data_IF_347751578128
#
_entry.id   IF_347751578128
#
_cell.length_a   1.000
_cell.length_b   1.000
_cell.length_c   1.000
_cell.angle_alpha   90.00
_cell.angle_beta   90.00
_cell.angle_gamma   90.00
#
_symmetry.space_group_name_H-M   'P 1'
#
loop_
_entity.id
_entity.type
_entity.pdbx_description
1 polymer ?
#
# COMPACT_ATOMS: atom_id res chain seq x y z
N UNK A 1 7.23 30.03 -5.50
CA UNK A 1 6.49 29.07 -5.40
C UNK A 1 5.49 28.61 -6.75
N UNK A 2 4.80 27.69 -6.88
CA UNK A 2 3.97 27.71 -8.28
C UNK A 2 2.59 27.67 -7.11
N UNK A 3 1.96 28.61 -7.59
CA UNK A 3 0.42 29.10 -7.59
C UNK A 3 -0.79 27.77 -7.73
N UNK A 4 -0.26 26.65 -6.79
CA UNK A 4 -1.40 25.40 -7.10
C UNK A 4 -2.11 25.23 -5.45
N UNK A 5 -2.94 24.40 -5.52
CA UNK A 5 -3.57 23.72 -4.38
C UNK A 5 -2.94 23.02 -3.44
N UNK A 6 -3.24 23.22 -2.34
CA UNK A 6 -2.83 21.87 -1.34
C UNK A 6 -2.70 20.32 -2.05
N UNK A 7 -1.35 19.79 -1.20
CA UNK A 7 -1.56 18.66 -2.48
C UNK A 7 -3.06 17.40 -2.01
N UNK A 8 -2.84 17.40 -0.31
CA UNK A 8 -4.43 17.12 -0.13
C UNK A 8 -5.80 17.10 -1.20
N UNK A 9 -6.04 18.11 -1.39
CA UNK A 9 -7.20 18.71 -2.93
C UNK A 9 -6.80 18.39 -4.18
N UNK A 10 -5.01 18.73 -4.18
CA UNK A 10 -4.98 18.68 -5.55
C UNK A 10 -4.85 17.45 -6.27
N UNK A 11 -4.07 16.47 -6.19
CA UNK A 11 -3.59 15.26 -6.70
C UNK A 11 -4.01 13.82 -5.78
N UNK A 12 -3.99 14.08 -4.36
CA UNK A 12 -4.01 12.86 -3.38
C UNK A 12 -5.93 12.34 -3.60
N UNK A 13 -6.37 12.69 -4.46
CA UNK A 13 -7.71 12.76 -4.91
C UNK A 13 -7.89 11.35 -5.80
N UNK A 14 -6.62 11.33 -6.64
CA UNK A 14 -6.23 10.86 -7.96
C UNK A 14 -4.85 9.92 -8.20
N UNK A 15 -3.88 10.23 -7.00
CA UNK A 15 -3.03 9.28 -7.31
C UNK A 15 -2.76 8.69 -6.10
N UNK A 16 -2.26 7.57 -6.30
CA UNK A 16 -1.94 6.26 -5.23
C UNK A 16 -0.48 5.70 -5.43
N UNK A 17 -0.31 4.81 -4.19
CA UNK A 17 1.05 4.64 -4.02
C UNK A 17 1.33 3.01 -3.68
N UNK A 18 1.72 2.30 -4.11
CA UNK A 18 1.94 0.65 -3.83
C UNK A 18 2.72 0.80 -2.34
N UNK A 19 2.90 -0.63 -1.84
CA UNK A 19 3.69 -0.69 -0.88
C UNK A 19 5.17 -1.60 -1.18
N UNK A 20 5.54 -1.83 -2.40
CA UNK A 20 6.71 -2.09 -3.09
C UNK A 20 7.82 -1.58 -2.16
N UNK A 21 7.73 -1.38 -1.02
CA UNK A 21 8.99 -0.65 -0.42
C UNK A 21 9.61 -1.71 0.44
N UNK A 22 11.09 -2.01 0.50
CA UNK A 22 11.28 -3.27 1.04
C UNK A 22 12.34 -3.16 2.27
N UNK A 23 11.73 -2.67 3.22
CA UNK A 23 12.43 -2.62 4.47
C UNK A 23 11.24 -1.45 5.34
N UNK A 24 10.89 -1.90 6.70
CA UNK A 24 10.23 -1.28 7.87
C UNK A 24 10.14 -0.02 7.81
N UNK A 25 11.28 0.52 8.12
CA UNK A 25 11.38 2.05 7.91
C UNK A 25 11.11 3.02 6.82
N UNK A 26 10.95 2.23 5.71
CA UNK A 26 10.14 2.64 4.15
C UNK A 26 8.85 2.98 4.46
N UNK A 27 8.47 1.69 4.99
CA UNK A 27 6.96 1.40 4.57
C UNK A 27 6.18 2.53 6.12
N UNK A 28 7.44 2.58 7.25
CA UNK A 28 6.83 3.25 8.75
C UNK A 28 6.65 5.05 8.01
N UNK A 29 7.65 5.27 7.28
CA UNK A 29 7.49 6.15 6.41
C UNK A 29 6.39 6.59 5.37
N UNK A 30 5.96 5.63 5.07
CA UNK A 30 4.86 5.62 3.65
C UNK A 30 3.34 6.20 4.34
N UNK A 31 3.45 5.41 6.00
CA UNK A 31 1.95 5.30 6.68
C UNK A 31 1.94 6.46 7.36
N UNK A 32 3.26 7.30 7.66
CA UNK A 32 3.15 8.35 8.80
C UNK A 32 2.89 9.80 8.09
N UNK A 33 3.16 9.75 6.55
CA UNK A 33 3.01 10.90 5.51
C UNK A 33 2.05 10.82 4.35
N UNK A 34 1.30 10.04 3.89
CA UNK A 34 0.63 9.31 3.01
C UNK A 34 -0.83 9.30 3.47
N UNK A 35 -1.97 9.59 3.22
CA UNK A 35 -3.04 8.87 3.65
C UNK A 35 -3.52 7.70 3.49
N UNK A 36 -3.80 6.63 4.60
CA UNK A 36 -4.59 5.75 4.12
C UNK A 36 -5.09 5.09 3.10
N UNK A 37 -5.98 6.16 2.45
CA UNK A 37 -7.09 6.20 1.75
C UNK A 37 -6.06 6.24 0.05
N UNK A 38 -4.53 6.68 0.31
CA UNK A 38 -3.62 6.29 -1.08
C UNK A 38 -3.28 5.45 -1.25
N UNK A 39 -2.88 4.59 -0.13
CA UNK A 39 -1.61 3.17 -0.17
C UNK A 39 -2.84 1.67 -0.50
N UNK A 40 -1.94 1.53 -1.45
CA UNK A 40 -2.77 0.25 -1.77
C UNK A 40 -1.62 -1.25 -1.59
N UNK A 41 -1.80 -2.03 -1.32
CA UNK A 41 -1.12 -3.50 -1.15
C UNK A 41 -0.36 -3.55 -2.16
N UNK A 42 0.74 -3.68 -2.69
CA UNK A 42 1.62 -4.26 -3.64
C UNK A 42 3.09 -5.04 -3.22
N UNK A 43 3.58 -6.13 -3.58
CA UNK A 43 5.49 -6.34 -3.16
C UNK A 43 5.91 -6.61 -4.68
N UNK A 44 5.50 -6.78 -5.84
CA UNK A 44 6.03 -6.55 -7.03
C UNK A 44 6.39 -8.36 -6.84
N UNK A 45 6.41 -9.22 -6.08
CA UNK A 45 7.40 -10.38 -5.78
C UNK A 45 7.88 -11.24 -6.69
N UNK A 46 9.00 -11.63 -6.78
CA UNK A 46 9.77 -12.12 -8.08
C UNK A 46 10.16 -11.08 -9.09
N UNK A 47 10.09 -10.13 -8.46
CA UNK A 47 10.67 -9.10 -9.95
C UNK A 47 12.19 -8.39 -9.58
N UNK A 48 12.39 -7.39 -9.57
CA UNK A 48 13.57 -6.92 -8.85
C UNK A 48 14.39 -7.72 -7.99
N UNK A 49 14.06 -7.53 -6.53
CA UNK A 49 14.82 -8.31 -5.24
C UNK A 49 14.13 -9.30 -4.77
N UNK A 50 14.78 -10.47 -5.09
CA UNK A 50 14.42 -12.16 -5.11
C UNK A 50 15.26 -12.57 -3.55
N UNK A 51 16.38 -11.94 -3.02
CA UNK A 51 17.02 -11.90 -2.73
C UNK A 51 16.21 -12.24 -0.90
N UNK A 52 17.23 -12.84 0.56
CA UNK A 52 16.50 -12.53 1.37
C UNK A 52 17.40 -11.95 2.04
N UNK A 53 17.22 -10.64 2.46
CA UNK A 53 17.88 -9.89 3.93
C UNK A 53 18.19 -10.76 4.78
N UNK A 54 19.53 -10.38 4.95
CA UNK A 54 20.45 -10.96 6.11
C UNK A 54 20.14 -10.36 7.80
N UNK A 55 19.54 -9.39 7.37
CA UNK A 55 19.24 -8.72 9.03
C UNK A 55 18.31 -9.67 9.61
N UNK A 56 16.84 -9.82 9.00
CA UNK A 56 16.04 -9.99 9.39
C UNK A 56 15.55 -11.55 8.93
N UNK A 57 16.26 -12.01 8.15
CA UNK A 57 15.65 -13.48 7.78
C UNK A 57 14.96 -13.71 6.50
N UNK A 58 13.94 -13.04 6.24
CA UNK A 58 13.52 -12.81 5.11
C UNK A 58 13.56 -12.16 3.87
N UNK A 59 12.55 -12.81 2.61
CA UNK A 59 12.65 -11.86 1.66
C UNK A 59 12.14 -10.51 1.81
N UNK A 60 13.08 -10.05 0.83
CA UNK A 60 12.71 -8.24 0.78
C UNK A 60 11.55 -7.44 0.40
N UNK A 61 10.90 -8.66 -0.55
CA UNK A 61 9.78 -8.18 -1.34
C UNK A 61 8.58 -9.32 -0.39
N UNK A 62 8.95 -9.38 0.66
CA UNK A 62 8.03 -10.30 1.52
C UNK A 62 6.97 -8.68 2.00
N UNK A 63 6.64 -8.12 1.27
CA UNK A 63 6.05 -6.42 1.93
C UNK A 63 5.18 -6.88 2.59
N UNK A 64 4.24 -7.96 2.85
CA UNK A 64 3.12 -8.30 3.86
C UNK A 64 3.56 -8.09 5.36
N UNK A 65 4.72 -8.64 5.63
CA UNK A 65 5.18 -8.72 6.81
C UNK A 65 5.52 -7.04 7.57
N UNK A 66 5.66 -6.29 6.24
CA UNK A 66 5.94 -4.78 7.06
C UNK A 66 4.70 -4.18 8.15
N UNK A 67 3.53 -4.20 6.77
CA UNK A 67 2.47 -3.90 7.07
C UNK A 67 1.49 -4.59 8.62
N UNK A 68 1.78 -5.91 8.37
CA UNK A 68 1.54 -6.88 9.60
C UNK A 68 2.16 -5.76 10.86
N UNK A 69 3.02 -5.76 10.68
CA UNK A 69 3.58 -5.50 12.26
C UNK A 69 3.75 -3.97 12.51
N UNK A 70 3.19 -3.09 11.67
CA UNK A 70 2.32 -1.52 11.91
C UNK A 70 1.31 -1.33 12.93
N UNK A 71 1.59 -0.68 13.97
CA UNK A 71 0.81 -0.27 15.12
C UNK A 71 0.01 0.17 14.72
N UNK A 72 -1.37 -0.12 13.84
CA UNK A 72 -2.54 0.50 13.36
C UNK A 72 -3.52 0.00 13.15
N UNK A 73 -5.07 0.67 13.32
CA UNK A 73 -6.13 -0.33 13.41
C UNK A 73 -6.58 -1.22 11.87
N UNK A 74 -6.91 -2.32 12.76
CA UNK A 74 -7.20 -3.69 11.43
C UNK A 74 -7.97 -2.87 10.58
N UNK A 75 -8.96 -2.01 10.91
CA UNK A 75 -9.48 -1.57 9.16
C UNK A 75 -8.75 -0.60 8.56
N UNK A 76 -7.55 0.07 9.19
CA UNK A 76 -6.59 0.93 8.22
C UNK A 76 -5.66 -0.94 7.43
N UNK A 77 -5.69 -1.70 8.03
CA UNK A 77 -4.50 -2.72 7.43
C UNK A 77 -5.84 -3.59 6.06
N UNK A 78 -7.34 -3.60 6.66
CA UNK A 78 -8.12 -4.13 5.46
C UNK A 78 -7.85 -2.96 4.38
N UNK A 79 -8.25 -2.14 4.45
CA UNK A 79 -8.76 -0.63 3.83
C UNK A 79 -7.25 -0.84 2.20
N UNK A 80 -5.97 -0.89 3.29
CA UNK A 80 -4.73 -1.18 2.56
C UNK A 80 -4.47 -2.57 1.55
N UNK A 81 -4.97 -3.69 2.39
CA UNK A 81 -4.96 -4.84 1.79
C UNK A 81 -6.33 -4.77 0.69
N UNK A 82 -7.07 -4.54 0.51
CA UNK A 82 -8.53 -5.05 -0.54
C UNK A 82 -8.77 -3.74 -0.40
N UNK A 83 -9.45 -2.67 0.85
CA UNK A 83 -10.44 -2.20 0.62
C UNK A 83 -10.19 -0.69 -0.61
N UNK A 84 -8.90 -0.15 -0.33
CA UNK A 84 -8.36 1.09 -1.20
C UNK A 84 -8.54 -0.02 -3.14
N UNK A 85 -7.73 -1.33 -3.04
CA UNK A 85 -7.71 -1.68 -4.74
C UNK A 85 -9.15 -1.52 -4.89
N UNK A 86 -10.50 -2.01 -4.67
CA UNK A 86 -11.68 -2.37 -4.68
C UNK A 86 -12.42 -1.32 -5.22
N UNK A 87 -11.59 0.13 -4.83
CA UNK A 87 -12.46 1.66 -4.99
C UNK A 87 -11.74 1.84 -6.39
N UNK A 88 -10.07 1.71 -6.04
CA UNK A 88 -9.06 2.27 -7.74
C UNK A 88 -9.80 1.53 -8.63
N UNK A 89 -9.74 0.29 -8.60
CA UNK A 89 -10.16 -0.94 -9.94
C UNK A 89 -11.66 -1.20 -9.48
N UNK A 90 -12.81 -0.28 -10.31
CA UNK A 90 -13.78 -1.06 -9.86
C UNK A 90 -14.41 -1.79 -10.67
N UNK A 91 -13.46 -2.44 -11.80
CA UNK A 91 -14.00 -3.39 -12.82
C UNK A 91 -13.32 -4.74 -11.62
N UNK A 92 -12.83 -4.72 -10.49
CA UNK A 92 -12.42 -5.74 -9.92
C UNK A 92 -13.29 -6.17 -9.10
N UNK A 93 -13.69 -4.91 -8.41
CA UNK A 93 -15.05 -4.95 -7.21
C UNK A 93 -15.79 -5.82 -7.86
N UNK A 94 -16.43 -5.12 -9.08
CA UNK A 94 -17.87 -5.71 -9.57
C UNK A 94 -17.65 -6.92 -9.88
N UNK A 95 -16.45 -7.53 -10.06
CA UNK A 95 -16.41 -8.84 -10.33
C UNK A 95 -16.20 -9.99 -8.83
N UNK A 96 -15.67 -9.31 -7.73
CA UNK A 96 -15.36 -10.20 -6.67
C UNK A 96 -17.01 -10.17 -6.11
N UNK A 97 -17.70 -8.86 -6.05
CA UNK A 97 -19.12 -8.57 -5.47
C UNK A 97 -19.98 -10.12 -6.45
N UNK A 98 -19.92 -10.30 -7.58
CA UNK A 98 -20.31 -11.16 -8.83
C UNK A 98 -20.06 -12.56 -7.99
N UNK A 99 -19.47 -12.79 -7.47
CA UNK A 99 -18.51 -14.14 -6.88
C UNK A 99 -19.04 -13.87 -5.01
N UNK A 100 -19.71 -13.42 -4.59
CA UNK A 100 -20.45 -13.17 -2.85
C UNK A 100 -19.21 -12.59 -2.37
N UNK A 101 -17.73 -12.08 -2.43
CA UNK A 101 -16.86 -11.41 -2.17
C UNK A 101 -17.08 -9.74 -1.98
#
# INVERSE_FOLDING_TARGET
>A
MLKQPPLDGHVMQNVYFDTCVYHQPGIDLLFRVIDVENILFGSEMVGAVRGIDPETGHHFDDTKRYIDALDIPAEHKAKVFEGNARRVYPRLDRLLKARGK
#
